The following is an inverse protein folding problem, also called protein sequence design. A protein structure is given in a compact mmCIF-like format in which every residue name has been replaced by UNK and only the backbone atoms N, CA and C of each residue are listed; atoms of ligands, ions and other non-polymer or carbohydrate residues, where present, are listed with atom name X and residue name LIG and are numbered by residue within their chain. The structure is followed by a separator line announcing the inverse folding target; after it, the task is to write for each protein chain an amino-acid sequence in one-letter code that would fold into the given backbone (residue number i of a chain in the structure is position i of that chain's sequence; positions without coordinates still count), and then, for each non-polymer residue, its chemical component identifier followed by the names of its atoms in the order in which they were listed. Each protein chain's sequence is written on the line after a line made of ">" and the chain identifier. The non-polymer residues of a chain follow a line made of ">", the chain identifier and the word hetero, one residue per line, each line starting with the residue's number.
data_IF_460207154637
#
_entry.id   IF_460207154637
#
_cell.length_a   1.000
_cell.length_b   1.000
_cell.length_c   1.000
_cell.angle_alpha   90.00
_cell.angle_beta   90.00
_cell.angle_gamma   90.00
#
_symmetry.space_group_name_H-M   'P 1'
#
loop_
_entity.id
_entity.type
_entity.pdbx_description
1 polymer ?
#
# COMPACT_ATOMS: atom_id res chain seq x y z
N UNK A 1 -1.52 -18.75 -17.59
CA UNK A 1 -0.63 -19.82 -17.63
C UNK A 1 -0.68 -20.48 -16.46
N UNK A 2 -0.75 -20.96 -15.43
CA UNK A 2 -0.79 -21.22 -14.33
C UNK A 2 0.23 -22.05 -14.07
N UNK A 3 1.39 -21.46 -14.46
CA UNK A 3 3.13 -22.14 -14.41
C UNK A 3 3.35 -22.92 -13.00
N UNK A 4 2.84 -21.89 -11.87
CA UNK A 4 3.21 -22.38 -10.69
C UNK A 4 2.11 -24.12 -9.98
N UNK A 5 0.77 -23.80 -10.40
CA UNK A 5 0.02 -25.34 -9.93
C UNK A 5 0.44 -26.58 -11.21
N UNK A 6 1.17 -26.00 -12.57
CA UNK A 6 1.81 -27.25 -12.99
C UNK A 6 2.76 -27.52 -12.32
N UNK A 7 3.99 -26.52 -12.01
CA UNK A 7 4.92 -26.82 -11.29
C UNK A 7 4.70 -27.61 -10.13
N UNK A 8 3.87 -27.24 -8.98
CA UNK A 8 3.56 -27.79 -8.19
C UNK A 8 2.87 -29.47 -7.90
N UNK A 9 2.15 -29.16 -9.02
CA UNK A 9 1.72 -31.41 -9.92
C UNK A 9 2.90 -32.04 -9.76
N UNK A 10 4.27 -31.14 -10.26
CA UNK A 10 5.62 -32.02 -10.53
C UNK A 10 6.43 -32.22 -9.68
N UNK A 11 6.10 -31.12 -8.61
CA UNK A 11 7.16 -30.72 -7.78
C UNK A 11 8.50 -31.61 -7.31
N UNK A 12 7.96 -32.82 -7.43
CA UNK A 12 8.64 -34.63 -6.93
C UNK A 12 9.21 -34.74 -8.00
N UNK A 13 9.33 -34.61 -9.64
CA UNK A 13 10.03 -34.54 -10.65
C UNK A 13 11.11 -34.14 -11.04
N UNK A 14 11.06 -32.80 -10.33
CA UNK A 14 11.39 -31.51 -10.72
C UNK A 14 12.35 -30.59 -9.57
N UNK A 15 12.18 -30.83 -8.30
CA UNK A 15 12.46 -30.84 -7.16
C UNK A 15 13.95 -30.56 -7.02
N UNK A 16 14.63 -29.49 -7.05
CA UNK A 16 16.41 -29.19 -6.89
C UNK A 16 16.68 -28.15 -6.03
N UNK A 17 18.15 -28.76 -5.31
CA UNK A 17 18.13 -27.56 -4.37
C UNK A 17 18.80 -26.53 -4.94
N UNK A 18 18.77 -25.49 -4.62
CA UNK A 18 18.90 -24.29 -5.62
C UNK A 18 20.96 -24.02 -5.62
N UNK A 19 21.23 -24.60 -4.88
CA UNK A 19 22.72 -24.29 -4.58
C UNK A 19 23.18 -26.06 -6.10
N UNK A 20 22.82 -26.76 -5.93
CA UNK A 20 22.66 -27.82 -7.44
C UNK A 20 22.68 -27.27 -8.73
N UNK A 21 20.98 -26.95 -8.32
CA UNK A 21 20.70 -25.50 -9.82
C UNK A 21 22.34 -24.60 -10.31
N UNK A 22 22.74 -23.92 -9.02
CA UNK A 22 23.78 -22.57 -9.42
C UNK A 22 24.49 -23.29 -9.68
N UNK A 23 25.39 -24.74 -9.66
CA UNK A 23 26.39 -25.38 -10.45
C UNK A 23 26.39 -25.80 -11.19
N UNK A 24 25.30 -26.03 -11.85
CA UNK A 24 24.74 -26.25 -13.39
C UNK A 24 24.70 -25.12 -14.18
N UNK A 25 24.26 -24.25 -13.56
CA UNK A 25 24.05 -22.79 -14.55
C UNK A 25 25.51 -22.22 -14.87
N UNK A 26 26.29 -22.34 -13.55
CA UNK A 26 28.08 -22.05 -13.73
C UNK A 26 29.09 -23.15 -14.89
N UNK A 27 28.25 -24.30 -14.95
CA UNK A 27 28.85 -25.32 -15.84
C UNK A 27 28.44 -24.71 -17.65
N UNK A 28 27.05 -24.43 -17.51
CA UNK A 28 26.66 -23.66 -18.77
C UNK A 28 27.35 -22.75 -19.38
N UNK A 29 28.11 -21.96 -18.45
CA UNK A 29 28.94 -20.83 -19.07
C UNK A 29 30.24 -21.39 -19.21
N UNK A 30 30.70 -22.56 -19.56
CA UNK A 30 32.32 -23.08 -19.53
C UNK A 30 31.75 -23.54 -20.98
N UNK A 31 30.52 -23.84 -21.82
CA UNK A 31 30.64 -23.66 -23.27
C UNK A 31 30.48 -22.95 -24.35
N UNK A 32 31.81 -23.11 -25.08
CA UNK A 32 32.02 -21.61 -26.17
C UNK A 32 31.08 -21.44 -27.08
N UNK A 33 30.49 -22.33 -27.44
CA UNK A 33 28.59 -21.68 -28.17
C UNK A 33 27.61 -21.03 -27.40
N UNK A 34 28.02 -20.97 -25.85
CA UNK A 34 26.65 -20.49 -24.64
C UNK A 34 27.12 -19.33 -24.71
N UNK A 35 26.73 -18.00 -25.81
CA UNK A 35 27.58 -16.61 -25.16
C UNK A 35 26.71 -15.98 -23.76
N UNK A 36 25.28 -16.01 -23.42
CA UNK A 36 25.16 -15.33 -22.26
C UNK A 36 23.99 -16.27 -21.62
N UNK A 37 24.39 -16.56 -20.11
CA UNK A 37 23.61 -17.31 -19.25
C UNK A 37 23.35 -16.47 -18.56
N UNK A 38 22.18 -15.95 -18.12
CA UNK A 38 21.41 -15.11 -17.33
C UNK A 38 20.48 -16.19 -15.95
N UNK A 39 20.90 -15.77 -14.45
CA UNK A 39 20.39 -16.63 -13.67
C UNK A 39 19.97 -15.96 -12.69
N UNK A 40 18.75 -15.66 -12.29
CA UNK A 40 18.19 -15.48 -10.82
C UNK A 40 17.97 -16.44 -10.14
N UNK A 41 18.32 -15.75 -9.04
CA UNK A 41 17.73 -16.73 -7.31
C UNK A 41 16.39 -16.63 -7.20
N UNK A 42 15.95 -17.62 -6.73
CA UNK A 42 14.54 -17.29 -6.34
C UNK A 42 14.33 -16.44 -5.44
N UNK A 43 15.01 -15.71 -4.24
CA UNK A 43 14.85 -14.72 -3.40
C UNK A 43 15.08 -13.24 -4.13
N UNK A 44 15.17 -13.51 -5.99
CA UNK A 44 16.01 -12.43 -6.58
C UNK A 44 14.80 -12.01 -7.90
N UNK A 45 14.29 -13.18 -8.02
CA UNK A 45 12.89 -13.51 -8.76
C UNK A 45 11.93 -13.07 -8.56
N UNK A 46 11.43 -13.16 -7.07
CA UNK A 46 10.46 -12.23 -6.02
C UNK A 46 10.75 -11.18 -6.07
N UNK A 47 11.77 -10.74 -6.43
CA UNK A 47 11.25 -8.88 -6.54
C UNK A 47 11.29 -8.25 -7.78
N UNK A 48 10.91 -9.49 -8.72
CA UNK A 48 11.07 -8.98 -10.42
C UNK A 48 9.39 -8.87 -10.68
N UNK A 49 9.04 -7.91 -11.31
CA UNK A 49 8.17 -8.02 -12.44
C UNK A 49 8.21 -8.42 -13.82
N UNK A 50 7.70 -9.55 -14.00
CA UNK A 50 7.88 -10.61 -14.78
C UNK A 50 6.53 -10.94 -16.11
N UNK A 51 6.56 -10.28 -17.44
CA UNK A 51 6.02 -10.33 -18.67
C UNK A 51 6.16 -11.82 -19.01
N UNK A 52 5.07 -12.46 -18.72
CA UNK A 52 5.03 -14.42 -18.89
C UNK A 52 4.43 -14.50 -20.80
N UNK A 53 4.51 -15.75 -21.00
CA UNK A 53 4.23 -15.93 -22.55
C UNK A 53 2.58 -15.22 -23.23
N UNK A 54 1.97 -15.32 -22.09
CA UNK A 54 0.36 -15.05 -22.62
C UNK A 54 -0.02 -13.64 -22.14
N UNK A 55 1.31 -12.98 -22.04
CA UNK A 55 1.16 -11.16 -21.71
C UNK A 55 0.89 -10.82 -20.34
N UNK A 56 1.01 -11.91 -19.31
CA UNK A 56 0.23 -11.32 -18.29
C UNK A 56 1.98 -10.63 -17.35
N UNK A 57 1.16 -10.19 -16.46
CA UNK A 57 2.48 -9.05 -16.08
C UNK A 57 2.09 -9.78 -14.65
N UNK A 58 3.23 -10.58 -13.91
CA UNK A 58 3.22 -10.85 -12.53
C UNK A 58 4.19 -10.30 -11.66
N UNK A 59 4.49 -10.39 -10.55
CA UNK A 59 5.67 -10.52 -9.54
C UNK A 59 5.27 -11.83 -8.58
N UNK A 60 6.13 -12.60 -8.23
CA UNK A 60 6.01 -13.77 -7.38
C UNK A 60 6.58 -12.83 -6.04
N UNK A 61 5.53 -12.84 -4.75
CA UNK A 61 5.96 -12.58 -3.50
C UNK A 61 5.36 -13.51 -2.59
N UNK A 62 6.71 -14.25 -1.54
CA UNK A 62 6.43 -15.00 -0.66
C UNK A 62 5.66 -16.20 -1.67
N UNK A 63 6.29 -16.74 -2.39
CA UNK A 63 5.74 -17.79 -3.29
C UNK A 63 4.47 -17.84 -3.68
N UNK A 64 3.78 -16.56 -4.13
CA UNK A 64 2.46 -16.33 -4.22
C UNK A 64 2.69 -15.67 -5.76
N UNK A 65 2.21 -15.76 -6.78
CA UNK A 65 2.13 -14.89 -8.06
C UNK A 65 1.04 -13.74 -7.90
N UNK A 66 1.25 -12.54 -7.79
CA UNK A 66 0.52 -11.41 -8.44
C UNK A 66 0.11 -11.18 -9.70
N UNK A 67 -0.79 -10.86 -9.84
CA UNK A 67 -1.52 -10.47 -11.33
C UNK A 67 -1.46 -8.67 -11.59
N UNK A 68 -0.39 -7.96 -12.20
CA UNK A 68 -0.93 -6.96 -12.89
C UNK A 68 -1.28 -6.02 -13.50
N UNK A 69 -1.79 -7.14 -14.75
CA UNK A 69 -2.33 -6.80 -16.05
C UNK A 69 -1.59 -7.90 -17.25
N UNK A 70 -2.44 -7.45 -18.29
CA UNK A 70 -1.85 -7.80 -19.48
C UNK A 70 -1.37 -7.22 -20.21
N UNK A 71 0.10 -7.24 -20.97
CA UNK A 71 0.69 -5.90 -21.88
C UNK A 71 0.24 -5.96 -23.26
N UNK A 72 -0.78 -6.73 -23.41
CA UNK A 72 -1.57 -6.91 -24.93
C UNK A 72 -3.19 -6.00 -24.86
N UNK A 73 -3.25 -5.70 -23.52
CA UNK A 73 -4.17 -4.61 -23.50
C UNK A 73 -3.68 -3.21 -22.42
N UNK A 74 -4.49 -2.37 -23.27
CA UNK A 74 -3.48 -1.27 -23.38
C UNK A 74 -4.28 -0.55 -21.71
N UNK A 75 -3.91 -1.54 -20.50
CA UNK A 75 -4.32 -1.12 -19.35
C UNK A 75 -3.70 0.12 -18.50
N UNK A 76 -3.62 0.94 -17.97
CA UNK A 76 -2.55 1.32 -17.10
C UNK A 76 -2.28 0.51 -15.97
N UNK A 77 -0.99 0.01 -15.75
CA UNK A 77 -0.38 -1.00 -14.94
C UNK A 77 0.05 0.49 -13.90
N UNK A 78 -0.64 -0.09 -12.92
CA UNK A 78 -0.32 0.83 -11.85
C UNK A 78 0.63 0.24 -10.75
N UNK A 79 1.96 0.80 -11.14
CA UNK A 79 3.06 0.01 -10.60
C UNK A 79 3.40 0.67 -9.03
N UNK A 80 2.41 1.61 -8.54
CA UNK A 80 2.50 1.86 -7.01
C UNK A 80 1.96 0.78 -6.40
N UNK A 81 1.11 0.34 -6.96
CA UNK A 81 0.77 -1.16 -6.36
C UNK A 81 1.67 -2.18 -6.11
N UNK A 82 2.39 -2.45 -7.18
CA UNK A 82 3.41 -3.03 -7.44
C UNK A 82 4.87 -3.16 -6.19
N UNK A 83 4.94 -1.69 -5.89
CA UNK A 83 5.57 -1.05 -4.80
C UNK A 83 4.92 -1.41 -3.42
N UNK A 84 4.00 -1.36 -3.22
CA UNK A 84 3.09 -1.31 -2.27
C UNK A 84 3.18 -2.82 -1.87
N UNK A 85 4.15 -3.13 -0.62
CA UNK A 85 4.05 -4.67 -0.21
C UNK A 85 2.85 -5.12 0.66
N UNK A 86 1.92 -5.15 -0.28
CA UNK A 86 0.32 -5.11 0.28
C UNK A 86 0.22 -4.32 1.01
N UNK A 87 1.08 -3.60 1.54
CA UNK A 87 0.27 -2.77 3.06
C UNK A 87 -0.17 -1.82 2.70
N UNK A 88 -1.07 -1.42 3.94
CA UNK A 88 -1.88 -0.29 3.81
C UNK A 88 -0.96 0.89 4.36
N UNK A 89 -0.76 1.56 3.34
CA UNK A 89 -0.06 3.05 3.10
C UNK A 89 -0.99 4.36 3.68
N UNK A 90 -0.27 4.58 5.06
CA UNK A 90 -0.86 4.95 6.13
C UNK A 90 -0.36 6.53 6.23
N UNK A 91 -0.94 7.83 6.36
CA UNK A 91 -0.23 8.89 7.06
C UNK A 91 -0.70 9.79 8.35
N UNK A 92 -0.12 9.81 9.16
CA UNK A 92 -0.92 10.57 10.06
C UNK A 92 -0.64 12.20 10.33
N UNK A 93 -1.71 12.48 10.81
CA UNK A 93 -1.02 14.50 10.85
C UNK A 93 -2.11 14.69 11.75
N UNK A 94 -0.94 15.00 13.01
CA UNK A 94 -1.74 15.27 14.24
C UNK A 94 -0.92 16.92 14.79
N UNK A 95 -1.11 18.00 15.37
CA UNK A 95 -0.70 19.03 15.69
C UNK A 95 0.00 18.51 17.41
N UNK A 96 0.10 18.09 17.71
CA UNK A 96 0.32 17.44 19.22
C UNK A 96 1.13 15.88 18.57
N UNK A 97 2.58 16.32 18.70
CA UNK A 97 3.67 14.77 18.66
C UNK A 97 3.52 13.58 19.76
N UNK A 98 3.10 14.21 20.74
CA UNK A 98 2.42 13.08 21.96
C UNK A 98 1.84 11.68 21.52
N UNK A 99 0.40 12.72 20.79
CA UNK A 99 -0.48 11.82 20.22
C UNK A 99 -0.18 11.34 18.71
N UNK A 100 0.57 11.70 18.16
CA UNK A 100 1.18 11.07 17.15
C UNK A 100 1.65 10.11 17.15
N UNK A 101 2.70 10.14 18.06
CA UNK A 101 3.46 8.70 18.05
C UNK A 101 2.90 8.18 19.31
N UNK A 102 1.66 7.96 20.16
CA UNK A 102 1.28 7.21 20.48
C UNK A 102 0.53 6.19 19.45
N UNK A 103 -0.20 7.16 18.47
CA UNK A 103 -0.61 6.26 16.85
C UNK A 103 0.13 5.63 16.62
N UNK A 104 1.17 6.15 16.15
CA UNK A 104 2.26 5.21 15.19
C UNK A 104 3.07 4.39 15.93
N UNK A 105 3.34 4.17 17.36
CA UNK A 105 3.61 3.10 18.10
C UNK A 105 2.20 2.32 18.51
N UNK A 106 1.70 2.52 18.33
CA UNK A 106 -0.07 1.35 18.29
C UNK A 106 0.24 0.80 16.51
N UNK A 107 -0.05 1.63 15.44
CA UNK A 107 -0.04 0.84 14.72
C UNK A 107 1.82 0.30 14.05
N UNK A 108 2.99 0.52 14.26
CA UNK A 108 3.59 -0.22 14.18
C UNK A 108 3.57 -1.47 14.22
N UNK A 109 3.11 -1.84 15.36
CA UNK A 109 2.17 -3.42 15.99
C UNK A 109 1.66 -4.19 14.82
N UNK A 110 0.92 -3.66 14.04
CA UNK A 110 0.41 -3.93 12.37
C UNK A 110 1.39 -4.32 11.44
N UNK A 111 1.71 -5.66 11.26
CA UNK A 111 3.11 -6.30 10.01
C UNK A 111 2.29 -5.72 8.64
N UNK A 112 1.07 -5.45 8.82
CA UNK A 112 0.45 -5.09 7.12
C UNK A 112 0.29 -3.31 7.11
N UNK A 113 0.79 -2.66 7.47
CA UNK A 113 0.61 -1.04 7.39
C UNK A 113 1.78 -0.88 7.36
N UNK A 114 2.42 0.19 6.55
CA UNK A 114 3.13 0.67 6.46
C UNK A 114 3.07 2.53 6.81
N UNK A 115 3.41 2.95 7.50
CA UNK A 115 3.34 4.08 7.85
C UNK A 115 4.45 5.22 6.74
N UNK A 116 3.94 5.87 5.95
CA UNK A 116 4.18 6.40 5.06
C UNK A 116 4.76 7.81 5.48
N UNK A 117 4.53 8.71 6.32
CA UNK A 117 5.00 9.56 7.11
C UNK A 117 4.00 10.58 8.23
N UNK A 118 4.47 11.37 8.65
CA UNK A 118 3.50 11.80 9.91
C UNK A 118 3.21 13.58 9.51
N UNK A 119 2.69 14.27 9.74
CA UNK A 119 2.33 16.03 9.02
C UNK A 119 1.77 16.34 10.62
N UNK A 120 2.55 17.68 11.42
CA UNK A 120 2.24 18.54 12.12
C UNK A 120 0.84 19.65 12.18
N UNK A 121 0.48 19.62 10.67
CA UNK A 121 -0.16 20.98 10.29
C UNK A 121 -1.02 20.90 8.72
N UNK A 122 -1.73 21.41 8.38
CA UNK A 122 -2.33 21.17 7.51
C UNK A 122 -1.55 21.28 6.11
N UNK A 123 -0.61 22.38 5.91
CA UNK A 123 0.14 22.30 4.93
C UNK A 123 1.32 21.49 4.48
N UNK A 124 1.95 21.16 5.33
CA UNK A 124 2.59 19.59 5.63
C UNK A 124 1.55 18.63 5.28
N UNK A 125 0.51 18.32 5.20
CA UNK A 125 -0.29 17.15 5.29
C UNK A 125 -1.02 17.41 3.96
N UNK A 126 -0.80 18.16 3.21
CA UNK A 126 -1.91 18.50 1.88
C UNK A 126 -0.07 17.70 1.19
N UNK A 127 0.46 18.80 1.13
CA UNK A 127 1.56 18.17 0.60
C UNK A 127 2.09 16.86 0.59
N UNK A 128 2.32 16.50 1.47
CA UNK A 128 2.17 14.58 1.61
C UNK A 128 1.33 13.73 1.51
N UNK A 129 -0.02 14.33 1.40
CA UNK A 129 -0.70 13.31 0.83
C UNK A 129 -0.52 13.59 -0.88
N UNK A 130 0.09 14.99 -1.10
CA UNK A 130 0.02 14.72 -3.16
C UNK A 130 1.33 13.89 -3.50
N UNK A 131 2.73 13.67 -2.17
CA UNK A 131 3.40 13.20 -2.70
C UNK A 131 3.61 12.17 -2.42
N UNK A 132 2.94 11.83 -1.23
CA UNK A 132 3.03 10.04 -0.77
C UNK A 132 2.03 9.64 -1.31
N UNK A 133 1.26 9.88 -1.90
CA UNK A 133 -0.15 9.23 -2.30
C UNK A 133 -0.29 8.05 -1.73
N UNK A 134 -1.38 8.41 -0.11
CA UNK A 134 -1.21 7.35 0.94
C UNK A 134 -2.35 6.59 0.26
N UNK A 135 -2.68 5.69 1.29
CA UNK A 135 -4.05 4.72 1.00
C UNK A 135 -5.08 5.37 1.68
N UNK A 136 -4.52 5.60 2.74
CA UNK A 136 -5.50 6.18 4.11
C UNK A 136 -4.57 7.26 4.96
N UNK A 137 -5.94 7.97 5.63
CA UNK A 137 -4.84 9.39 6.35
C UNK A 137 -5.74 9.10 7.62
N UNK A 138 -4.88 9.40 8.84
CA UNK A 138 -5.62 10.02 9.88
C UNK A 138 -5.21 11.20 10.36
N UNK A 139 -6.08 12.07 10.04
CA UNK A 139 -6.13 13.50 10.48
C UNK A 139 -6.58 14.31 11.40
N UNK A 140 -5.96 14.94 12.22
CA UNK A 140 -6.78 16.13 13.39
C UNK A 140 -7.35 17.12 12.33
N UNK A 141 -8.75 17.54 12.48
CA UNK A 141 -9.79 18.45 11.76
C UNK A 141 -9.27 19.48 12.16
N UNK A 142 -9.27 20.07 13.24
CA UNK A 142 -8.97 21.31 13.55
C UNK A 142 -6.89 21.51 13.87
N UNK A 143 -6.51 22.00 12.91
CA UNK A 143 -4.98 21.79 12.49
C UNK A 143 -4.57 23.86 12.09
N UNK A 144 -3.64 24.18 12.26
CA UNK A 144 -2.67 25.39 11.57
C UNK A 144 -2.81 25.23 10.33
N UNK A 145 -2.99 26.37 9.67
CA UNK A 145 -2.85 26.87 8.02
C UNK A 145 -4.54 26.29 7.77
N UNK A 146 -4.71 25.13 7.80
CA UNK A 146 -5.62 24.29 6.70
C UNK A 146 -6.02 23.28 7.74
N UNK A 147 -7.70 23.39 8.09
CA UNK A 147 -8.19 22.24 8.50
C UNK A 147 -8.59 21.54 8.19
N UNK A 148 -9.52 20.12 8.10
CA UNK A 148 -9.61 18.97 7.55
C UNK A 148 -10.22 19.19 6.27
N UNK A 149 -11.48 20.17 6.49
CA UNK A 149 -12.96 20.15 5.39
C UNK A 149 -11.93 21.20 3.74
N UNK A 150 -11.09 21.78 4.40
CA UNK A 150 -9.96 22.96 3.40
C UNK A 150 -8.78 21.20 2.75
N UNK A 151 -7.91 20.53 3.12
CA UNK A 151 -8.01 19.49 3.30
C UNK A 151 -8.29 18.90 2.00
N UNK A 152 -9.60 18.59 2.34
CA UNK A 152 -10.21 17.33 1.44
C UNK A 152 -10.92 18.02 0.26
N UNK A 153 -10.93 19.55 0.26
CA UNK A 153 -11.36 20.39 -0.72
C UNK A 153 -9.84 20.51 -1.85
N UNK A 154 -9.15 20.64 -1.79
CA UNK A 154 -7.56 20.86 -2.20
C UNK A 154 -7.13 19.17 -2.54
N UNK A 155 -7.35 18.37 -1.32
CA UNK A 155 -6.91 17.10 -1.96
C UNK A 155 -8.04 16.52 -3.04
N UNK A 156 -9.39 16.76 -3.09
CA UNK A 156 -9.72 16.80 -4.11
C UNK A 156 -10.11 17.14 -5.54
N UNK A 157 -9.14 18.87 -5.23
CA UNK A 157 -9.28 19.35 -6.65
C UNK A 157 -8.11 18.46 -7.44
N UNK A 158 -6.85 18.04 -6.52
CA UNK A 158 -5.26 18.13 -6.76
C UNK A 158 -5.57 16.40 -7.78
N UNK A 159 -6.11 15.70 -6.63
CA UNK A 159 -6.15 14.31 -7.05
C UNK A 159 -7.14 13.25 -7.67
N UNK A 160 -8.28 14.15 -8.10
CA UNK A 160 -9.52 13.75 -8.35
C UNK A 160 -10.12 12.53 -7.57
N UNK A 161 -9.96 11.04 -8.51
CA UNK A 161 -11.07 9.93 -7.70
C UNK A 161 -9.53 9.41 -7.02
N UNK A 162 -8.60 9.50 -7.27
CA UNK A 162 -7.14 8.80 -6.07
C UNK A 162 -7.48 9.18 -5.02
N UNK A 163 -7.70 10.20 -4.45
CA UNK A 163 -8.21 10.43 -2.71
C UNK A 163 -7.88 9.31 -1.99
N UNK A 164 -6.92 9.47 -0.91
CA UNK A 164 -7.09 8.51 0.08
C UNK A 164 -8.24 8.84 0.78
N UNK A 165 -8.64 7.43 1.56
CA UNK A 165 -9.18 7.49 2.55
C UNK A 165 -9.30 8.20 3.78
N UNK A 166 -10.16 8.94 4.03
CA UNK A 166 -9.90 10.14 5.48
C UNK A 166 -10.36 9.30 6.70
N UNK A 167 -9.75 9.87 7.35
CA UNK A 167 -10.36 8.88 9.16
C UNK A 167 -10.28 10.50 9.85
N UNK A 168 -11.01 11.17 10.32
CA UNK A 168 -11.03 12.52 11.02
C UNK A 168 -11.27 12.63 12.60
N UNK A 169 -9.80 12.99 13.09
CA UNK A 169 -9.48 12.95 14.51
C UNK A 169 -10.07 14.38 15.01
N UNK A 170 -11.27 14.10 15.82
CA UNK A 170 -11.83 15.48 16.05
C UNK A 170 -11.95 16.07 17.85
N UNK A 171 -11.70 17.01 18.66
CA UNK A 171 -11.87 17.77 19.53
C UNK A 171 -12.98 17.87 20.46
N UNK A 172 -14.02 17.41 19.85
CA UNK A 172 -15.80 17.75 19.86
C UNK A 172 -16.10 19.44 19.45
N UNK A 173 -15.55 20.15 18.49
CA UNK A 173 -15.73 21.27 17.93
C UNK A 173 -16.15 21.43 16.70
N UNK A 174 -16.34 20.13 15.55
CA UNK A 174 -16.99 20.20 14.10
C UNK A 174 -17.99 20.53 13.82
N UNK A 175 -18.93 21.28 13.26
CA UNK A 175 -20.03 21.66 13.47
C UNK A 175 -20.64 20.55 11.77
N UNK A 176 -21.63 19.72 12.55
CA UNK A 176 -22.27 19.01 11.58
C UNK A 176 -22.06 19.05 10.15
N UNK A 177 -22.44 20.34 9.50
CA UNK A 177 -22.64 20.75 8.41
C UNK A 177 -21.35 20.69 7.95
N UNK A 178 -20.17 20.67 8.38
CA UNK A 178 -19.14 20.43 7.87
C UNK A 178 -18.56 18.93 7.36
N UNK A 179 -19.05 18.33 8.79
CA UNK A 179 -19.12 16.60 7.94
C UNK A 179 -19.61 16.17 6.55
N UNK A 180 -21.10 16.97 6.89
CA UNK A 180 -22.09 16.71 5.56
C UNK A 180 -21.33 17.03 4.45
N UNK A 181 -20.59 18.32 4.29
CA UNK A 181 -20.23 18.75 3.30
C UNK A 181 -18.84 18.13 2.65
N UNK A 182 -18.35 17.70 3.62
CA UNK A 182 -16.80 16.71 3.27
C UNK A 182 -17.72 15.36 2.64
N UNK A 183 -18.50 14.92 3.05
CA UNK A 183 -19.20 13.22 2.42
C UNK A 183 -20.06 13.82 1.00
N UNK A 184 -20.44 14.67 0.61
CA UNK A 184 -20.77 15.40 -0.22
C UNK A 184 -19.32 15.69 -1.45
N UNK A 185 -17.85 15.81 -0.60
CA UNK A 185 -16.82 16.09 -1.76
C UNK A 185 -16.84 14.68 -2.09
N UNK A 186 -16.64 13.82 -1.05
CA UNK A 186 -15.28 12.71 -1.15
C UNK A 186 -16.27 11.65 -1.04
N UNK A 187 -17.52 11.56 -0.72
CA UNK A 187 -18.53 10.56 -0.28
C UNK A 187 -17.89 9.45 0.90
N UNK A 188 -18.17 8.15 0.44
CA UNK A 188 -17.10 6.71 1.25
C UNK A 188 -15.83 6.77 1.35
N UNK A 189 -15.20 7.82 0.89
CA UNK A 189 -13.56 8.12 1.63
C UNK A 189 -13.36 8.39 2.27
N UNK A 190 -14.37 9.56 3.27
CA UNK A 190 -14.76 9.75 4.33
C UNK A 190 -15.23 8.55 5.01
N UNK A 191 -14.05 7.92 6.10
CA UNK A 191 -14.54 6.81 6.55
C UNK A 191 -15.28 6.61 7.97
N UNK A 192 -14.19 7.58 8.76
CA UNK A 192 -14.44 7.72 9.99
C UNK A 192 -14.53 8.87 11.01
N UNK A 193 -14.88 9.11 11.81
CA UNK A 193 -15.08 10.49 12.36
C UNK A 193 -14.87 10.09 14.19
N UNK A 194 -13.63 10.03 14.82
CA UNK A 194 -12.49 9.93 15.77
C UNK A 194 -12.96 10.93 16.61
N UNK A 195 -13.73 11.02 17.60
CA UNK A 195 -13.48 11.80 18.42
C UNK A 195 -11.64 11.42 19.56
N UNK A 196 -11.29 12.12 19.39
CA UNK A 196 -10.51 12.82 20.50
C UNK A 196 -10.03 12.61 21.65
N UNK A 197 -10.04 11.44 22.20
CA UNK A 197 -10.27 10.95 23.40
C UNK A 197 -8.67 10.13 23.74
N UNK A 198 -8.81 9.74 25.08
CA UNK A 198 -7.46 8.99 25.73
C UNK A 198 -6.95 7.85 25.01
N UNK A 199 -8.03 7.45 24.10
CA UNK A 199 -8.22 5.76 23.77
C UNK A 199 -7.92 6.13 22.51
N UNK A 200 -7.47 7.14 21.76
CA UNK A 200 -7.50 7.32 20.24
C UNK A 200 -6.25 6.21 19.09
N UNK A 201 -5.36 5.53 20.09
CA UNK A 201 -4.87 4.72 19.55
C UNK A 201 -5.37 3.45 19.23
N UNK A 202 -5.99 2.86 20.04
CA UNK A 202 -7.29 1.80 19.64
C UNK A 202 -8.36 2.05 18.56
N UNK A 203 -8.54 2.95 18.82
CA UNK A 203 -9.69 3.82 17.34
C UNK A 203 -9.36 3.51 16.09
N UNK A 204 -7.77 4.22 16.08
CA UNK A 204 -7.41 4.34 14.89
C UNK A 204 -6.96 2.73 14.05
N UNK A 205 -6.53 1.72 15.51
CA UNK A 205 -6.08 -0.09 14.95
C UNK A 205 -7.19 -0.19 14.71
N UNK A 206 -8.13 -0.42 15.17
CA UNK A 206 -9.75 -0.78 15.04
C UNK A 206 -9.85 -0.46 13.41
N UNK A 207 -10.15 0.17 13.47
CA UNK A 207 -10.31 1.13 11.79
C UNK A 207 -9.73 0.40 10.98
N UNK A 208 -7.84 0.62 10.93
CA UNK A 208 -7.33 -0.29 10.25
C UNK A 208 -7.68 -1.49 10.03
N UNK A 209 -7.50 -2.02 10.91
CA UNK A 209 -8.12 -4.03 11.41
C UNK A 209 -9.33 -4.35 10.35
N UNK A 210 -10.16 -3.39 10.74
CA UNK A 210 -11.37 -3.39 9.84
C UNK A 210 -11.40 -2.98 8.52
N UNK A 211 -10.82 -2.55 8.14
CA UNK A 211 -10.24 -2.12 6.81
C UNK A 211 -9.58 -2.71 6.19
N UNK A 212 -8.56 -3.08 6.70
CA UNK A 212 -8.00 -4.72 6.07
C UNK A 212 -8.64 -5.91 6.09
N UNK A 213 -9.61 -6.33 6.85
CA UNK A 213 -10.58 -7.52 6.84
C UNK A 213 -11.28 -7.17 5.34
N UNK A 214 -11.84 -5.80 5.44
CA UNK A 214 -12.80 -5.46 4.11
C UNK A 214 -12.31 -5.73 2.74
N UNK A 215 -10.49 -5.06 2.81
CA UNK A 215 -9.85 -5.21 1.41
C UNK A 215 -9.53 -6.79 1.25
N UNK A 216 -9.44 -7.66 2.43
CA UNK A 216 -9.05 -9.14 2.25
C UNK A 216 -10.33 -10.04 2.11
N UNK A 217 -11.62 -9.70 2.44
CA UNK A 217 -12.55 -10.52 2.24
C UNK A 217 -13.15 -10.33 0.69
N UNK A 218 -12.49 -9.62 -0.49
CA UNK A 218 -12.85 -9.45 -1.37
C UNK A 218 -12.68 -10.46 -2.51
#
# INVERSE_FOLDING_TARGET
>A
MPIRERAEKNEKLFEIEEKKLENSVKRLRKFENIKTVEYKKQSEFEKSIVIVPNADIIQTQNGKDHYFGNALKEEIIDFDKIYSNGKIRTLIAHNDINITNKIVDAIKKLDFVDIVGTAKDGTETYHKIVDLKPEMIFTKYAMDNMNGLDLVKSSKEKLENNIPIFNMIIDNKVQENEIDEMYDIIGRKLNSVISSSDNISNSVVDIINQYNDYKNNK
#
